data_IF_910898290292
#
_entry.id   IF_910898290292
#
_cell.length_a   1.000
_cell.length_b   1.000
_cell.length_c   1.000
_cell.angle_alpha   90.00
_cell.angle_beta   90.00
_cell.angle_gamma   90.00
#
_symmetry.space_group_name_H-M   'P 1'
#
loop_
_entity.id
_entity.type
_entity.pdbx_description
1 polymer ?
#
# COMPACT_ATOMS: atom_id res chain seq x y z
N UNK A 1 -13.93 10.72 -4.70
CA UNK A 1 -13.14 9.92 -4.02
C UNK A 1 -11.71 10.55 -4.16
N UNK A 2 -11.08 10.89 -5.20
CA UNK A 2 -9.39 12.30 -5.56
C UNK A 2 -10.03 13.00 -4.33
N UNK A 3 -11.07 13.98 -4.35
CA UNK A 3 -11.30 14.98 -3.56
C UNK A 3 -10.67 14.50 -2.09
N UNK A 4 -11.56 13.36 -1.50
CA UNK A 4 -11.22 12.94 -0.30
C UNK A 4 -9.41 12.43 0.07
N UNK A 5 -8.98 11.74 -0.94
CA UNK A 5 -7.77 11.79 -0.71
C UNK A 5 -6.44 12.94 -0.85
N UNK A 6 -6.56 13.72 -1.31
CA UNK A 6 -6.45 15.29 -1.52
C UNK A 6 -6.87 16.16 -0.28
N UNK A 7 -7.23 15.69 -0.01
CA UNK A 7 -7.73 16.49 1.61
C UNK A 7 -6.99 15.89 2.50
N UNK A 8 -7.08 14.17 2.89
CA UNK A 8 -6.11 14.30 3.70
C UNK A 8 -4.77 14.43 3.48
N UNK A 9 -4.42 14.91 2.40
CA UNK A 9 -3.31 15.77 2.35
C UNK A 9 -2.71 16.92 1.83
N UNK A 10 -4.33 17.90 2.00
CA UNK A 10 -3.66 19.32 1.70
C UNK A 10 -2.66 20.17 2.69
N UNK A 11 -2.16 19.81 3.79
CA UNK A 11 -1.46 20.11 4.48
C UNK A 11 0.04 19.73 3.91
N UNK A 12 0.70 19.84 3.36
CA UNK A 12 1.66 19.50 2.14
C UNK A 12 2.67 19.33 2.96
N UNK A 13 3.21 20.32 3.62
CA UNK A 13 4.67 20.26 4.37
C UNK A 13 4.94 18.84 5.14
N UNK A 14 4.33 18.22 5.85
CA UNK A 14 4.45 16.86 6.28
C UNK A 14 4.63 15.76 5.21
N UNK A 15 3.96 14.89 4.35
CA UNK A 15 4.46 14.34 3.15
C UNK A 15 5.67 14.43 2.08
N UNK A 16 5.89 15.60 2.12
CA UNK A 16 7.35 16.19 1.29
C UNK A 16 8.15 15.86 2.02
N UNK A 17 8.37 16.37 3.12
CA UNK A 17 9.31 15.63 4.16
C UNK A 17 9.84 14.41 4.28
N UNK A 18 8.03 13.41 4.48
CA UNK A 18 8.63 12.15 4.32
C UNK A 18 9.05 11.53 3.58
N UNK A 19 8.34 11.66 2.48
CA UNK A 19 9.20 11.34 1.11
C UNK A 19 10.92 11.78 0.91
N UNK A 20 10.86 13.11 0.94
CA UNK A 20 12.50 13.52 0.97
C UNK A 20 13.46 12.73 1.68
N UNK A 21 13.26 12.14 3.36
CA UNK A 21 13.48 11.07 3.95
C UNK A 21 14.15 9.97 3.18
N UNK A 22 12.62 9.16 2.83
CA UNK A 22 13.23 7.85 1.92
C UNK A 22 13.69 7.83 0.09
N UNK A 23 13.73 8.91 -0.08
CA UNK A 23 14.36 9.90 -1.60
C UNK A 23 15.77 9.74 -1.24
N UNK A 24 16.56 10.67 0.40
CA UNK A 24 17.87 10.38 0.50
C UNK A 24 18.22 8.97 1.21
N UNK A 25 17.35 8.57 1.67
CA UNK A 25 18.14 6.88 2.41
C UNK A 25 18.30 6.54 0.72
N UNK A 26 17.25 6.25 -0.41
CA UNK A 26 17.58 5.40 -1.44
C UNK A 26 18.94 5.75 -2.21
N UNK A 27 18.65 7.25 -2.54
CA UNK A 27 19.84 7.84 -2.85
C UNK A 27 21.65 7.48 -2.14
N UNK A 28 21.46 7.34 -0.83
CA UNK A 28 22.60 6.69 -0.54
C UNK A 28 22.91 5.49 -0.27
N UNK A 29 21.68 4.81 -0.64
CA UNK A 29 21.93 3.64 -0.47
C UNK A 29 22.76 2.95 -1.97
N UNK A 30 22.26 3.74 -3.21
CA UNK A 30 22.41 3.23 -4.39
C UNK A 30 24.03 3.87 -4.24
N UNK A 31 24.43 4.27 -4.02
CA UNK A 31 26.11 4.74 -3.83
C UNK A 31 27.00 3.88 -3.30
N UNK A 32 26.46 3.14 -2.00
CA UNK A 32 26.88 2.18 -1.35
C UNK A 32 27.18 1.24 -2.72
N UNK A 33 25.80 0.45 -2.92
CA UNK A 33 25.50 -0.25 -3.88
C UNK A 33 26.52 -0.44 -5.09
N UNK A 34 26.53 0.36 -5.87
CA UNK A 34 27.56 1.01 -6.79
C UNK A 34 28.98 0.51 -6.14
N UNK A 35 29.68 0.94 -4.94
CA UNK A 35 30.59 0.54 -4.66
C UNK A 35 30.95 -0.69 -4.21
N UNK A 36 30.09 -1.24 -3.35
CA UNK A 36 30.24 -2.36 -3.49
C UNK A 36 30.15 -3.71 -4.64
N UNK A 37 29.24 -3.27 -5.94
CA UNK A 37 29.38 -3.78 -7.49
C UNK A 37 31.08 -3.58 -7.36
N UNK A 38 31.49 -2.53 -7.53
CA UNK A 38 33.10 -2.30 -8.07
C UNK A 38 33.66 -3.19 -7.57
N UNK A 39 33.22 -3.39 -5.78
CA UNK A 39 34.86 -4.32 -5.08
C UNK A 39 34.22 -5.80 -5.21
N UNK A 40 32.81 -6.40 -5.62
CA UNK A 40 32.78 -7.83 -6.02
C UNK A 40 33.59 -7.63 -7.64
N UNK A 41 32.98 -6.92 -8.59
CA UNK A 41 33.70 -7.23 -9.60
C UNK A 41 35.25 -7.15 -9.53
N UNK A 42 36.07 -6.26 -8.75
CA UNK A 42 37.74 -6.62 -8.45
C UNK A 42 37.94 -8.01 -7.97
N UNK A 43 36.94 -8.25 -7.05
CA UNK A 43 37.47 -9.51 -6.30
C UNK A 43 37.42 -10.58 -7.51
N UNK A 44 36.54 -10.61 -8.18
CA UNK A 44 35.89 -11.75 -9.23
C UNK A 44 37.14 -11.69 -10.38
N UNK A 45 37.66 -10.59 -10.96
CA UNK A 45 38.96 -10.37 -12.30
C UNK A 45 39.88 -10.68 -11.21
N UNK A 46 40.39 -10.38 -10.13
CA UNK A 46 41.59 -11.01 -9.17
C UNK A 46 41.69 -12.50 -9.16
N UNK A 47 40.06 -13.20 -9.17
CA UNK A 47 39.98 -14.90 -8.16
C UNK A 47 40.37 -15.30 -9.89
N UNK A 48 39.51 -14.96 -10.71
CA UNK A 48 40.39 -15.14 -12.64
C UNK A 48 41.58 -15.23 -12.93
N UNK A 49 42.20 -14.64 -12.81
CA UNK A 49 43.73 -13.92 -12.95
C UNK A 49 44.83 -15.32 -11.68
N UNK A 50 43.83 -15.31 -10.47
CA UNK A 50 44.60 -16.33 -9.65
C UNK A 50 45.01 -17.41 -10.67
N UNK A 51 43.86 -18.05 -10.91
CA UNK A 51 43.65 -19.27 -11.02
C UNK A 51 44.95 -19.87 -12.76
N UNK A 52 45.18 -18.71 -13.22
CA UNK A 52 46.50 -18.54 -14.07
C UNK A 52 47.79 -18.62 -13.77
N UNK A 53 47.58 -18.46 -12.45
CA UNK A 53 49.16 -17.87 -11.96
C UNK A 53 49.78 -19.21 -10.24
N UNK A 54 50.22 -20.06 -10.59
CA UNK A 54 50.91 -20.14 -8.61
C UNK A 54 50.98 -19.98 -7.95
N UNK A 55 51.80 -19.00 -8.13
CA UNK A 55 52.57 -18.16 -7.24
C UNK A 55 52.78 -17.08 -6.29
N UNK A 56 51.08 -16.40 -6.72
CA UNK A 56 50.83 -15.07 -5.92
C UNK A 56 49.44 -15.85 -4.69
N UNK A 57 49.36 -16.78 -3.79
CA UNK A 57 48.28 -17.49 -3.35
C UNK A 57 48.40 -16.70 -1.76
N UNK A 58 49.37 -16.02 -1.22
CA UNK A 58 49.41 -15.52 0.02
C UNK A 58 49.00 -14.02 -0.24
N UNK A 59 49.82 -13.48 -0.65
CA UNK A 59 48.96 -12.05 -0.96
C UNK A 59 47.28 -11.80 -1.34
N UNK A 60 46.65 -12.69 -2.23
CA UNK A 60 45.78 -13.06 -2.81
C UNK A 60 44.72 -12.92 -1.98
N UNK A 61 44.97 -13.62 -0.76
CA UNK A 61 44.10 -13.99 0.42
C UNK A 61 43.67 -13.35 1.44
N UNK A 62 45.14 -11.94 1.30
CA UNK A 62 44.79 -11.30 2.21
C UNK A 62 43.98 -9.92 1.45
N UNK A 63 43.96 -9.84 0.36
CA UNK A 63 43.32 -8.44 -0.28
C UNK A 63 42.14 -9.03 -0.33
N UNK A 64 41.62 -10.29 -0.79
CA UNK A 64 40.82 -11.41 -0.75
C UNK A 64 39.76 -10.68 1.03
N UNK A 65 40.33 -10.88 1.92
CA UNK A 65 40.05 -11.12 3.33
C UNK A 65 39.24 -9.43 3.68
N UNK A 66 40.11 -8.55 2.98
CA UNK A 66 40.21 -6.97 3.45
C UNK A 66 38.74 -6.73 2.27
N UNK A 67 38.69 -6.88 1.42
CA UNK A 67 38.12 -6.59 0.22
C UNK A 67 36.43 -7.37 0.56
N UNK A 68 36.38 -8.33 1.66
CA UNK A 68 35.08 -8.91 2.28
C UNK A 68 34.92 -8.24 3.34
N UNK A 69 35.97 -7.81 3.90
CA UNK A 69 35.90 -6.86 5.30
C UNK A 69 34.53 -5.51 5.04
N UNK A 70 35.28 -5.06 3.81
CA UNK A 70 34.90 -3.41 3.75
C UNK A 70 33.68 -3.93 3.09
N UNK A 71 33.17 -4.90 2.23
CA UNK A 71 31.64 -5.06 1.65
C UNK A 71 30.82 -5.42 2.64
N UNK A 72 31.45 -5.89 3.73
CA UNK A 72 30.81 -6.55 4.95
C UNK A 72 29.80 -4.34 5.46
N UNK A 73 30.96 -4.13 5.63
CA UNK A 73 31.23 -2.65 6.45
C UNK A 73 29.88 -1.81 5.49
N UNK A 74 30.09 -1.76 3.90
CA UNK A 74 29.37 -1.37 3.61
C UNK A 74 28.08 -2.08 3.37
N UNK A 75 27.82 -3.02 3.47
CA UNK A 75 26.56 -3.71 3.75
C UNK A 75 26.17 -2.73 5.07
N UNK A 76 26.53 -3.17 5.99
CA UNK A 76 26.00 -2.56 7.06
C UNK A 76 25.65 -0.96 7.36
N UNK A 77 26.19 -0.18 6.09
CA UNK A 77 26.08 1.25 6.32
C UNK A 77 24.17 1.62 5.65
N UNK A 78 24.21 0.55 4.60
CA UNK A 78 22.74 0.63 4.09
C UNK A 78 21.78 1.13 4.99
N UNK A 79 20.87 2.00 4.86
CA UNK A 79 19.56 2.53 5.48
C UNK A 79 18.19 2.26 4.68
N UNK A 80 17.44 1.80 5.84
CA UNK A 80 15.93 1.32 5.57
C UNK A 80 15.16 2.14 4.77
N UNK A 81 15.11 2.38 3.33
CA UNK A 81 14.38 3.27 2.45
C UNK A 81 12.70 2.65 2.81
N UNK A 82 12.01 2.64 4.21
CA UNK A 82 11.08 2.72 4.09
C UNK A 82 10.39 4.32 4.55
N UNK A 83 8.97 3.56 4.77
CA UNK A 83 8.18 5.36 5.57
C UNK A 83 9.02 5.55 6.91
N UNK A 84 8.86 6.20 7.09
CA UNK A 84 9.23 6.77 9.06
C UNK A 84 7.76 6.14 9.85
N UNK A 85 7.78 5.19 10.75
CA UNK A 85 7.04 4.80 11.59
C UNK A 85 5.89 5.72 11.87
N UNK A 86 6.45 7.02 12.10
CA UNK A 86 5.34 8.07 12.63
C UNK A 86 4.28 8.55 12.02
N UNK A 87 4.86 7.84 10.59
CA UNK A 87 3.33 8.30 9.63
C UNK A 87 2.90 7.60 9.12
N UNK A 88 3.28 5.95 9.95
CA UNK A 88 2.18 5.08 9.32
C UNK A 88 1.10 4.81 9.91
N UNK A 89 -0.16 4.70 9.53
CA UNK A 89 -1.28 4.35 10.69
C UNK A 89 -0.90 3.41 11.26
N UNK A 90 -1.64 3.51 12.62
CA UNK A 90 -1.81 2.88 13.95
C UNK A 90 -0.27 2.41 14.46
N UNK A 91 0.66 2.66 13.87
CA UNK A 91 2.05 2.57 14.72
C UNK A 91 2.27 3.07 15.92
N UNK A 92 2.81 2.10 17.08
CA UNK A 92 3.07 2.90 18.01
C UNK A 92 3.51 4.34 18.03
N UNK A 93 4.27 5.01 17.24
CA UNK A 93 4.83 6.52 17.00
C UNK A 93 3.97 7.07 16.53
N UNK A 94 3.20 6.43 15.62
CA UNK A 94 2.37 7.21 14.67
C UNK A 94 1.07 7.61 16.34
N UNK A 95 1.16 6.91 16.66
CA UNK A 95 -0.58 7.15 17.84
C UNK A 95 -0.04 8.15 19.10
N UNK A 96 1.17 8.10 19.21
CA UNK A 96 2.11 8.64 20.24
C UNK A 96 2.67 10.33 19.62
N UNK A 97 2.18 10.47 18.42
CA UNK A 97 2.88 11.77 17.54
C UNK A 97 1.58 12.48 17.45
N UNK A 98 0.31 11.82 17.38
CA UNK A 98 -1.07 12.56 16.45
C UNK A 98 -2.01 11.81 17.37
N UNK A 99 -1.94 11.22 18.71
CA UNK A 99 -2.96 11.65 19.52
C UNK A 99 -3.26 12.34 20.52
N UNK A 100 -4.08 12.62 21.25
CA UNK A 100 -4.29 13.47 22.83
C UNK A 100 -3.25 12.37 23.29
N UNK A 101 -2.67 13.26 24.67
CA UNK A 101 -1.91 12.43 25.52
C UNK A 101 -3.36 11.71 26.18
N UNK A 102 -2.80 10.29 26.62
CA UNK A 102 -3.66 9.34 27.50
C UNK A 102 -4.73 8.42 27.04
N UNK A 103 -4.48 8.92 25.53
CA UNK A 103 -5.67 8.21 24.38
C UNK A 103 -5.13 6.94 23.69
N UNK A 104 -4.04 6.55 24.06
CA UNK A 104 -3.44 5.34 23.37
C UNK A 104 -3.81 4.04 23.99
N UNK A 105 -4.76 3.34 23.28
CA UNK A 105 -5.13 1.79 23.64
C UNK A 105 -4.25 1.13 24.03
N UNK A 106 -3.74 1.03 25.58
CA UNK A 106 -3.00 -0.05 26.43
C UNK A 106 -3.35 -1.59 26.27
N UNK A 107 -3.94 -2.04 25.18
CA UNK A 107 -4.50 -2.98 25.32
C UNK A 107 -4.28 -4.39 23.84
N UNK A 108 -4.27 -5.17 23.95
CA UNK A 108 -4.12 -6.81 23.14
C UNK A 108 -4.86 -6.55 22.03
N UNK A 109 -5.69 -5.89 21.53
CA UNK A 109 -6.27 -5.80 20.22
C UNK A 109 -5.36 -4.43 19.34
N UNK A 110 -4.35 -4.87 18.92
CA UNK A 110 -3.53 -4.19 18.42
C UNK A 110 -4.43 -3.56 16.95
N UNK A 111 -4.81 -2.12 16.55
CA UNK A 111 -5.39 -1.79 15.48
C UNK A 111 -4.47 -2.20 14.13
N UNK A 112 -5.20 -2.52 13.18
CA UNK A 112 -4.76 -3.33 11.87
C UNK A 112 -3.40 -2.24 11.48
N UNK A 113 -2.05 -2.50 11.29
CA UNK A 113 -1.22 -1.46 10.59
C UNK A 113 -0.43 -2.17 9.64
N UNK A 114 -0.43 -1.83 7.96
CA UNK A 114 0.35 -1.76 7.08
C UNK A 114 1.13 -1.76 7.01
N UNK A 115 2.03 -3.18 6.23
CA UNK A 115 3.63 -3.78 6.55
C UNK A 115 3.33 -3.82 5.07
N UNK A 116 4.35 -2.24 5.11
CA UNK A 116 4.88 -2.37 3.10
C UNK A 116 6.25 -2.34 3.65
N UNK A 117 7.06 -3.51 2.68
CA UNK A 117 8.53 -3.74 2.29
C UNK A 117 9.38 -2.79 1.86
N UNK A 118 10.29 -2.54 2.07
CA UNK A 118 11.59 -2.20 1.86
C UNK A 118 11.51 -2.22 -0.17
N UNK A 119 11.36 -3.03 -0.67
CA UNK A 119 10.81 -3.85 -2.27
C UNK A 119 9.54 -2.95 -2.48
N UNK A 120 8.58 -3.32 -1.59
CA UNK A 120 7.34 -2.49 -2.41
C UNK A 120 7.64 -1.06 -2.42
N UNK A 121 8.17 -0.26 -1.46
CA UNK A 121 8.50 1.11 -1.02
C UNK A 121 9.09 1.31 -2.31
N UNK A 122 9.69 0.68 -2.52
CA UNK A 122 10.92 0.97 -4.05
C UNK A 122 10.38 0.83 -5.39
N UNK A 123 9.30 0.18 -5.35
CA UNK A 123 8.20 -0.64 -6.48
C UNK A 123 7.37 0.92 -6.77
N UNK A 124 6.61 1.31 -5.59
CA UNK A 124 6.04 2.48 -5.53
C UNK A 124 6.49 3.40 -5.78
N UNK A 125 7.72 4.11 -5.35
CA UNK A 125 8.74 5.39 -5.36
C UNK A 125 9.47 5.02 -7.07
N UNK A 126 9.26 3.78 -7.88
CA UNK A 126 9.42 3.78 -8.86
C UNK A 126 8.27 4.19 -10.20
N UNK A 127 7.31 3.83 -9.87
CA UNK A 127 6.04 4.67 -10.50
C UNK A 127 6.31 6.24 -10.95
N UNK A 128 6.54 6.26 -12.36
CA UNK A 128 7.11 7.48 -13.25
C UNK A 128 6.03 8.73 -13.38
N UNK A 129 4.70 8.04 -13.88
CA UNK A 129 3.23 9.37 -13.71
C UNK A 129 2.69 9.27 -12.96
N UNK A 130 2.93 8.80 -11.60
CA UNK A 130 2.06 9.34 -10.03
C UNK A 130 2.88 10.26 -9.57
N UNK A 131 1.56 11.01 -9.24
CA UNK A 131 2.45 11.79 -8.35
C UNK A 131 2.59 11.83 -6.91
N UNK A 132 3.63 12.25 -6.55
CA UNK A 132 4.26 11.74 -5.06
C UNK A 132 3.22 11.33 -4.28
N UNK A 133 1.87 12.85 -3.95
CA UNK A 133 0.85 12.95 -3.22
C UNK A 133 0.28 11.15 -2.96
N UNK A 134 0.04 10.74 -4.25
CA UNK A 134 -0.53 9.02 -4.30
C UNK A 134 0.01 8.23 -3.78
N UNK A 135 1.90 8.31 -4.33
CA UNK A 135 2.68 7.29 -3.72
C UNK A 135 2.82 7.68 -2.09
N UNK A 136 2.60 8.50 -1.97
CA UNK A 136 2.86 8.89 -0.12
C UNK A 136 1.61 8.01 0.05
N UNK A 137 0.24 7.93 -0.21
CA UNK A 137 -0.87 7.29 0.73
C UNK A 137 -0.74 6.06 0.52
N UNK A 138 0.04 5.73 -0.49
CA UNK A 138 0.00 4.07 -0.78
C UNK A 138 0.92 3.39 0.00
N UNK A 139 2.01 4.51 0.39
CA UNK A 139 2.92 4.08 2.01
C UNK A 139 2.17 3.76 3.00
N UNK A 140 1.51 4.89 3.45
CA UNK A 140 0.75 4.62 4.36
C UNK A 140 -0.56 3.64 4.42
N UNK A 141 -0.52 3.22 3.43
CA UNK A 141 -1.77 1.76 3.16
C UNK A 141 -2.78 2.25 2.87
N UNK A 142 -2.61 3.46 1.99
CA UNK A 142 -4.07 4.24 1.68
C UNK A 142 -4.22 4.08 0.19
N UNK A 143 -5.05 3.00 -0.13
CA UNK A 143 -5.57 3.01 -1.52
C UNK A 143 -6.62 3.87 -2.02
N UNK A 144 -6.23 4.88 -3.58
CA UNK A 144 -6.97 5.08 -3.94
C UNK A 144 -7.48 4.27 -5.48
N UNK A 145 -8.51 4.11 -5.86
CA UNK A 145 -9.16 4.06 -7.19
C UNK A 145 -10.24 4.84 -7.71
N UNK A 146 -9.59 5.23 -8.76
CA UNK A 146 -10.74 6.51 -9.86
C UNK A 146 -10.10 6.16 -11.03
N UNK A 147 -10.97 6.29 -11.84
CA UNK A 147 -10.39 6.01 -13.79
C UNK A 147 -9.77 6.96 -14.07
N UNK A 148 -8.95 8.35 -13.40
CA UNK A 148 -7.90 8.84 -14.16
C UNK A 148 -6.34 8.01 -13.57
N UNK A 149 -6.41 7.35 -12.74
CA UNK A 149 -4.96 6.84 -12.19
C UNK A 149 -4.48 6.07 -13.20
N UNK A 150 -3.25 5.88 -13.06
CA UNK A 150 -2.18 5.32 -13.83
C UNK A 150 -2.29 3.78 -13.36
N UNK A 151 -2.23 2.87 -14.79
CA UNK A 151 -2.48 1.53 -14.63
C UNK A 151 -1.27 1.23 -14.04
N UNK A 152 -0.08 1.24 -13.91
CA UNK A 152 0.77 0.49 -12.91
C UNK A 152 0.45 1.14 -11.32
N UNK A 153 0.26 2.24 -10.96
CA UNK A 153 -0.82 2.38 -9.75
C UNK A 153 -1.85 1.47 -9.31
N UNK A 154 -2.52 1.54 -10.65
CA UNK A 154 -4.01 0.69 -9.97
C UNK A 154 -3.63 -0.63 -9.75
N UNK A 155 -2.64 -1.86 -10.41
CA UNK A 155 -2.11 -2.57 -10.49
C UNK A 155 -1.40 -3.02 -9.11
N UNK A 156 -0.25 -1.97 -8.88
CA UNK A 156 0.23 -2.11 -7.41
C UNK A 156 -0.76 -1.83 -6.48
N UNK A 157 -1.75 -1.10 -6.65
CA UNK A 157 -2.15 -0.85 -5.16
C UNK A 157 -3.53 -2.25 -5.04
N UNK A 158 -4.09 -2.70 -6.59
CA UNK A 158 -4.41 -4.08 -5.87
C UNK A 158 -4.38 -5.44 -5.23
N UNK A 159 -2.60 -5.23 -5.86
CA UNK A 159 -1.76 -6.00 -5.27
C UNK A 159 -1.87 -6.10 -3.80
N UNK A 160 -1.42 -4.85 -3.05
CA UNK A 160 -1.43 -4.86 -1.84
C UNK A 160 -2.92 -4.70 -1.35
N UNK A 161 -4.06 -4.80 -1.64
CA UNK A 161 -5.33 -4.76 -1.27
C UNK A 161 -5.51 -6.31 -1.06
N UNK A 162 -4.93 -7.21 -2.42
CA UNK A 162 -5.02 -8.54 -1.98
C UNK A 162 -3.86 -8.84 -1.16
N UNK A 163 -2.87 -8.65 -0.44
CA UNK A 163 -2.32 -9.04 0.41
C UNK A 163 -2.45 -8.49 1.75
N UNK A 164 -3.63 -7.65 2.00
CA UNK A 164 -4.47 -7.52 3.07
C UNK A 164 -3.46 -6.17 3.57
N UNK A 165 -2.61 -5.42 3.09
CA UNK A 165 -1.39 -4.37 2.99
C UNK A 165 -1.77 -2.88 3.70
N UNK A 166 -3.58 -2.69 2.80
CA UNK A 166 -4.24 -1.68 2.81
C UNK A 166 -5.00 -1.10 3.94
N UNK A 167 -4.90 -0.49 4.78
CA UNK A 167 -5.64 0.15 6.16
C UNK A 167 -6.83 1.01 5.44
N UNK A 168 -7.03 1.28 4.33
CA UNK A 168 -8.22 2.26 3.85
C UNK A 168 -8.04 2.21 2.46
N UNK A 169 -9.19 1.83 1.76
CA UNK A 169 -9.57 1.74 0.13
C UNK A 169 -10.61 2.81 0.09
N UNK A 170 -9.89 3.59 -0.75
CA UNK A 170 -10.93 4.70 -1.52
C UNK A 170 -11.56 4.34 -2.72
N UNK A 171 -12.50 4.21 -2.73
CA UNK A 171 -13.32 4.00 -4.65
C UNK A 171 -14.47 4.30 -4.99
N UNK A 172 -14.73 4.65 -6.40
CA UNK A 172 -16.13 4.54 -6.77
C UNK A 172 -16.66 3.27 -6.75
N UNK A 173 -17.80 3.75 -7.28
CA UNK A 173 -19.14 2.89 -7.43
C UNK A 173 -18.55 1.45 -8.14
N UNK A 174 -17.97 1.96 -8.77
CA UNK A 174 -17.24 0.79 -10.18
C UNK A 174 -16.40 -0.07 -9.80
N UNK A 175 -15.91 0.42 -8.38
CA UNK A 175 -14.71 -0.52 -7.93
C UNK A 175 -15.57 -1.80 -7.50
N UNK A 176 -16.41 -1.77 -6.87
CA UNK A 176 -17.49 -2.88 -6.51
C UNK A 176 -17.64 -3.84 -7.21
N UNK A 177 -17.89 -3.78 -8.38
CA UNK A 177 -17.67 -5.22 -9.63
C UNK A 177 -16.25 -6.15 -9.57
N UNK A 178 -16.21 -7.07 -9.41
CA UNK A 178 -14.85 -7.84 -9.72
C UNK A 178 -14.26 -8.03 -8.72
N UNK A 179 -13.94 -7.27 -7.62
CA UNK A 179 -13.08 -7.42 -6.77
C UNK A 179 -13.44 -8.80 -5.49
N UNK A 180 -12.48 -9.04 -5.25
CA UNK A 180 -12.74 -10.07 -4.24
C UNK A 180 -11.73 -9.77 -2.85
N UNK A 181 -11.66 -8.39 -2.06
CA UNK A 181 -11.11 -7.88 -1.14
C UNK A 181 -12.02 -8.24 -0.15
N UNK A 182 -11.02 -8.37 1.23
CA UNK A 182 -11.90 -8.49 2.66
C UNK A 182 -11.59 -7.15 3.03
N UNK A 183 -12.71 -6.78 3.62
CA UNK A 183 -12.71 -5.43 4.71
C UNK A 183 -13.66 -6.30 6.31
N UNK A 184 -13.06 -5.88 6.96
CA UNK A 184 -13.82 -5.58 8.11
C UNK A 184 -14.92 -4.63 7.97
N UNK A 185 -14.31 -3.39 7.45
CA UNK A 185 -15.75 -2.32 7.74
C UNK A 185 -16.06 -1.22 6.58
N UNK A 186 -17.04 -0.90 6.07
CA UNK A 186 -16.86 -0.14 4.94
C UNK A 186 -17.67 1.35 5.43
N UNK A 187 -17.52 1.90 4.36
CA UNK A 187 -18.31 3.10 5.29
C UNK A 187 -18.78 3.98 3.58
N UNK A 188 -20.04 3.55 3.31
CA UNK A 188 -20.79 4.12 1.97
C UNK A 188 -20.86 5.96 2.22
N UNK A 189 -20.13 6.44 1.18
CA UNK A 189 -20.45 8.57 1.08
C UNK A 189 -21.33 8.83 0.96
N UNK A 190 -21.76 10.12 0.83
CA UNK A 190 -22.82 10.69 0.13
C UNK A 190 -22.84 10.78 -1.18
N UNK A 191 -21.17 11.04 -1.43
CA UNK A 191 -20.58 11.65 -3.22
C UNK A 191 -20.29 10.52 -4.23
N UNK A 192 -20.98 9.42 -3.61
CA UNK A 192 -21.46 8.17 -4.24
C UNK A 192 -22.56 8.39 -5.43
N UNK A 193 -22.38 8.97 -6.72
CA UNK A 193 -23.81 9.42 -7.62
C UNK A 193 -23.56 8.11 -8.21
N UNK A 194 -25.09 8.08 -8.33
CA UNK A 194 -25.65 7.02 -9.62
C UNK A 194 -26.07 5.25 -8.62
N UNK A 195 -25.76 5.64 -7.31
CA UNK A 195 -25.75 4.44 -6.51
C UNK A 195 -26.95 3.75 -6.08
N UNK A 196 -27.17 2.22 -7.11
CA UNK A 196 -28.37 1.50 -6.93
C UNK A 196 -28.96 0.87 -6.31
N UNK A 197 -30.05 0.20 -5.57
CA UNK A 197 -30.10 -0.49 -4.66
C UNK A 197 -29.28 -1.99 -4.83
N UNK A 198 -28.67 -2.44 -6.10
CA UNK A 198 -28.37 -3.55 -6.04
C UNK A 198 -26.56 -3.21 -6.05
N UNK A 199 -26.33 -2.60 -6.84
CA UNK A 199 -24.88 -1.37 -6.18
C UNK A 199 -24.33 -1.45 -4.77
N UNK A 200 -25.55 -0.74 -3.85
CA UNK A 200 -25.30 -0.60 -2.28
C UNK A 200 -25.37 -2.04 -1.31
N UNK A 201 -26.31 -3.39 -2.00
CA UNK A 201 -25.98 -4.22 -1.55
C UNK A 201 -24.62 -5.40 -2.05
N UNK A 202 -24.62 -5.00 -3.42
CA UNK A 202 -22.89 -5.48 -3.17
C UNK A 202 -21.54 -4.91 -2.36
N UNK A 203 -21.85 -3.27 -2.18
CA UNK A 203 -20.93 -3.07 -1.92
C UNK A 203 -20.52 -3.57 -0.28
N UNK A 204 -22.16 -3.53 0.41
CA UNK A 204 -21.93 -4.41 1.57
C UNK A 204 -21.48 -5.38 2.03
N UNK A 205 -21.90 -6.42 0.80
CA UNK A 205 -21.63 -7.58 0.25
C UNK A 205 -20.03 -8.08 0.68
N UNK A 206 -19.37 -7.19 0.45
CA UNK A 206 -17.75 -7.24 0.22
C UNK A 206 -17.38 -7.03 1.80
N UNK A 207 -18.04 -6.33 2.69
CA UNK A 207 -17.75 -6.95 3.96
C UNK A 207 -18.01 -8.04 4.91
N UNK A 208 -16.65 -8.62 5.01
CA UNK A 208 -17.37 -9.58 6.51
C UNK A 208 -17.20 -10.65 5.63
N UNK A 209 -16.68 -10.99 4.61
CA UNK A 209 -16.88 -12.02 3.64
C UNK A 209 -16.11 -13.64 4.40
N UNK A 210 -15.26 -13.01 5.57
CA UNK A 210 -14.42 -14.43 5.99
C UNK A 210 -13.54 -14.68 6.89
N UNK A 211 -14.46 -14.53 7.96
CA UNK A 211 -14.56 -14.74 9.10
C UNK A 211 -12.87 -13.73 9.91
N UNK A 212 -12.40 -13.39 9.11
CA UNK A 212 -10.78 -12.65 9.81
C UNK A 212 -11.06 -11.97 10.86
N UNK A 213 -12.17 -11.03 11.11
CA UNK A 213 -12.74 -10.18 12.14
C UNK A 213 -13.73 -10.49 12.55
N UNK A 214 -14.02 -10.81 14.07
CA UNK A 214 -15.30 -10.84 15.04
C UNK A 214 -16.27 -9.52 14.47
N UNK A 215 -15.48 -8.35 14.01
CA UNK A 215 -16.50 -7.35 13.81
C UNK A 215 -16.68 -6.81 12.90
N UNK A 216 -18.02 -6.69 12.34
CA UNK A 216 -18.14 -5.77 10.72
C UNK A 216 -19.30 -4.82 11.18
N UNK A 217 -18.77 -3.93 10.36
CA UNK A 217 -19.93 -1.99 10.22
C UNK A 217 -19.50 -1.97 8.93
N UNK A 218 -20.63 -1.88 8.55
CA UNK A 218 -21.36 -0.74 7.36
C UNK A 218 -21.64 0.47 7.93
N UNK A 219 -21.14 1.64 7.63
CA UNK A 219 -21.63 3.00 8.23
C UNK A 219 -22.30 3.73 6.97
N UNK A 220 -23.44 3.83 7.02
CA UNK A 220 -24.57 4.59 5.88
C UNK A 220 -23.95 6.26 6.30
N UNK A 221 -23.75 7.43 5.20
CA UNK A 221 -23.36 8.52 5.74
C UNK A 221 -24.57 9.26 5.22
N UNK A 222 -25.80 8.78 4.64
CA UNK A 222 -27.16 9.52 4.72
C UNK A 222 -28.06 8.23 4.85
N UNK A 223 -29.02 8.39 5.26
CA UNK A 223 -30.35 8.32 5.37
C UNK A 223 -30.74 7.86 4.39
N UNK A 224 -31.23 8.06 2.84
CA UNK A 224 -31.16 7.94 1.86
C UNK A 224 -30.81 6.68 0.82
N UNK A 225 -29.67 6.61 1.52
CA UNK A 225 -29.48 5.09 0.93
C UNK A 225 -29.94 3.87 2.00
N UNK A 226 -29.79 4.01 3.37
CA UNK A 226 -30.47 3.25 4.28
C UNK A 226 -31.87 3.02 3.79
N UNK A 227 -32.61 4.08 3.18
CA UNK A 227 -33.79 3.80 2.67
C UNK A 227 -34.19 3.06 1.03
N UNK A 228 -32.83 3.48 0.04
CA UNK A 228 -32.36 2.66 -1.06
C UNK A 228 -32.54 1.22 -0.77
N UNK A 229 -31.54 0.71 0.65
CA UNK A 229 -31.79 -0.44 0.45
C UNK A 229 -32.73 -1.48 0.85
N UNK A 230 -34.28 -0.95 1.22
CA UNK A 230 -34.93 -1.35 1.94
C UNK A 230 -36.46 -1.00 1.21
N UNK A 231 -36.15 -0.10 0.12
CA UNK A 231 -36.78 0.27 -0.81
C UNK A 231 -37.59 -1.33 -1.52
N UNK A 232 -39.31 -1.73 -1.93
CA UNK A 232 -39.32 -2.31 -2.41
C UNK A 232 -39.24 -1.65 -3.95
N UNK A 233 -38.68 -2.27 -4.81
CA UNK A 233 -38.06 -2.29 -5.90
C UNK A 233 -38.79 -2.75 -7.20
N UNK A 234 -40.09 -2.87 -7.01
CA UNK A 234 -41.03 -3.76 -8.79
C UNK A 234 -40.99 -3.17 -9.75
N UNK A 235 -40.58 -2.02 -9.82
CA UNK A 235 -40.33 -0.97 -11.08
C UNK A 235 -38.26 -1.34 -11.55
N UNK A 236 -37.83 -2.20 -11.32
CA UNK A 236 -36.49 -2.42 -11.44
C UNK A 236 -36.52 -3.48 -12.62
N UNK A 237 -35.67 -2.54 -13.88
CA UNK A 237 -35.84 -3.69 -15.31
C UNK A 237 -35.64 -5.16 -14.80
N UNK A 238 -34.39 -5.70 -13.52
CA UNK A 238 -33.79 -6.32 -13.50
C UNK A 238 -35.22 -7.53 -13.15
N UNK A 239 -36.12 -7.07 -12.68
CA UNK A 239 -37.04 -7.75 -11.47
C UNK A 239 -37.84 -7.94 -12.84
N UNK A 240 -38.64 -6.82 -13.77
CA UNK A 240 -39.41 -7.14 -14.40
C UNK A 240 -39.22 -8.24 -15.58
N UNK A 241 -37.65 -8.36 -15.63
CA UNK A 241 -37.53 -9.01 -16.40
C UNK A 241 -37.80 -10.56 -16.21
N UNK A 242 -37.15 -10.71 -14.59
CA UNK A 242 -37.14 -12.03 -14.36
C UNK A 242 -38.35 -12.33 -14.11
N UNK A 243 -39.32 -11.25 -13.83
CA UNK A 243 -40.53 -11.69 -13.74
C UNK A 243 -41.80 -12.05 -14.84
N UNK A 244 -41.04 -11.60 -15.92
CA UNK A 244 -40.95 -12.32 -17.34
C UNK A 244 -41.07 -13.23 -17.55
N UNK A 245 -39.45 -13.62 -17.67
CA UNK A 245 -39.03 -15.08 -17.86
C UNK A 245 -39.53 -15.98 -16.89
N UNK A 246 -40.06 -15.71 -15.75
CA UNK A 246 -40.96 -16.86 -14.75
C UNK A 246 -42.39 -16.73 -15.23
N UNK A 247 -42.99 -15.89 -15.85
CA UNK A 247 -44.65 -15.86 -16.17
C UNK A 247 -44.92 -16.22 -17.42
N UNK A 248 -43.85 -16.47 -17.90
CA UNK A 248 -43.74 -16.95 -19.70
C UNK A 248 -44.86 -16.10 -20.68
N UNK A 249 -44.73 -14.69 -20.25
CA UNK A 249 -44.99 -13.64 -21.03
C UNK A 249 -43.78 -13.04 -22.04
#
# INVERSE_FOLDING_TARGET
>A
VTKVGRFLLQDSKIPRAALADVYTSISHNEKILIEIAKLEKQQADETKEAQQGERQMAKEKEDTSQSARMIRQLRSMLQSAQLHDMFVPNTKSHLETWTARGTTPQDANRPFCCNISQKETLEILSLGETDDVWKLLLLMGVGVLDNGMEARYTEKMKQLAQEQKLFLLIAGSDYIYGTNYQFGHAFLGKDLKGLTQDKAIQSIGRVGRTGATRDYTVRLRDGDVGHLLFNKSDDQPEVVNMAKLFSGE
#
